data_IF_106164117503
#
_entry.id   IF_106164117503
#
_cell.length_a   1.000
_cell.length_b   1.000
_cell.length_c   1.000
_cell.angle_alpha   90.00
_cell.angle_beta   90.00
_cell.angle_gamma   90.00
#
_symmetry.space_group_name_H-M   'P 1'
#
loop_
_entity.id
_entity.type
_entity.pdbx_description
1 polymer ?
#
# COMPACT_ATOMS: atom_id res chain seq x y z
N UNK A 1 7.35 2.66 2.28
CA UNK A 1 8.31 3.47 1.33
C UNK A 1 9.22 2.93 1.19
N UNK A 2 10.21 2.80 0.33
CA UNK A 2 11.27 2.49 -0.34
C UNK A 2 12.88 2.83 0.81
N UNK A 3 13.51 1.76 0.66
CA UNK A 3 15.20 2.67 1.66
C UNK A 3 15.04 3.22 2.88
N UNK A 4 13.82 2.40 3.53
CA UNK A 4 13.54 3.17 4.72
C UNK A 4 14.58 3.75 5.95
N UNK A 5 15.47 3.34 5.92
CA UNK A 5 17.09 4.49 6.16
C UNK A 5 16.92 5.97 5.76
N UNK A 6 16.90 5.83 4.30
CA UNK A 6 16.65 7.21 3.81
C UNK A 6 15.43 7.85 4.46
N UNK A 7 14.13 7.33 4.14
CA UNK A 7 13.36 7.87 4.65
C UNK A 7 13.30 8.50 6.01
N UNK A 8 13.64 7.83 7.40
CA UNK A 8 13.96 7.77 8.40
C UNK A 8 14.36 9.13 9.00
N UNK A 9 16.31 9.37 8.25
CA UNK A 9 17.27 10.58 7.92
C UNK A 9 16.04 11.67 7.30
N UNK A 10 15.21 11.36 6.03
CA UNK A 10 14.16 12.88 6.28
C UNK A 10 13.48 12.99 7.04
N UNK A 11 12.73 12.04 7.80
CA UNK A 11 11.58 12.41 8.50
C UNK A 11 12.21 13.29 9.83
N UNK A 12 13.67 12.90 10.30
CA UNK A 12 14.39 13.40 11.39
C UNK A 12 14.97 14.49 11.24
N UNK A 13 14.52 15.04 10.20
CA UNK A 13 15.27 16.46 9.58
C UNK A 13 15.01 17.59 11.07
N UNK A 14 15.67 18.33 11.34
CA UNK A 14 15.10 19.18 12.45
C UNK A 14 14.26 20.65 11.40
N UNK A 15 14.12 20.71 10.55
CA UNK A 15 13.64 21.26 9.15
C UNK A 15 12.46 20.91 9.30
N UNK A 16 12.27 20.22 9.10
CA UNK A 16 10.97 19.30 8.70
C UNK A 16 10.22 19.48 9.95
N UNK A 17 8.86 20.25 9.71
CA UNK A 17 7.80 19.90 10.71
C UNK A 17 6.60 19.08 10.39
N UNK A 18 6.49 17.75 11.15
CA UNK A 18 6.06 16.74 10.66
C UNK A 18 5.01 16.72 11.55
N UNK A 19 4.12 17.10 10.84
CA UNK A 19 2.36 16.53 11.73
C UNK A 19 1.85 14.96 11.45
N UNK A 20 1.63 14.27 12.02
CA UNK A 20 0.92 12.71 11.65
C UNK A 20 -0.46 13.19 11.83
N UNK A 21 -1.24 12.60 11.33
CA UNK A 21 -2.92 11.79 12.07
C UNK A 21 -3.15 10.78 11.77
N UNK A 22 -2.76 9.85 12.72
CA UNK A 22 -3.63 8.52 12.93
C UNK A 22 -3.60 8.16 13.87
N UNK A 23 -4.80 6.56 14.23
CA UNK A 23 -5.17 6.05 14.97
C UNK A 23 -4.12 4.86 15.96
N UNK A 24 -3.29 5.14 15.38
CA UNK A 24 -2.36 4.58 16.34
C UNK A 24 -0.98 4.98 16.58
N UNK A 25 0.33 5.08 17.43
CA UNK A 25 1.63 5.37 17.38
C UNK A 25 2.20 4.37 16.53
N UNK A 26 2.71 5.05 15.17
CA UNK A 26 3.18 4.46 14.46
C UNK A 26 4.63 4.55 14.35
N UNK A 27 5.37 3.81 13.59
CA UNK A 27 6.26 4.34 13.25
C UNK A 27 7.05 6.03 12.67
N UNK A 28 6.32 6.45 11.96
CA UNK A 28 6.24 7.56 11.20
C UNK A 28 5.39 8.69 12.43
N UNK A 29 4.35 8.24 12.75
CA UNK A 29 4.44 8.93 14.22
C UNK A 29 4.80 9.51 15.83
N UNK A 30 5.68 8.38 15.49
CA UNK A 30 6.60 8.23 16.52
C UNK A 30 8.29 9.80 16.08
N UNK A 31 7.92 9.72 15.15
CA UNK A 31 8.80 10.68 14.31
C UNK A 31 8.10 12.19 14.32
N UNK A 32 7.03 12.37 14.69
CA UNK A 32 6.17 13.71 14.24
C UNK A 32 6.49 14.72 14.95
N UNK A 33 6.35 16.17 14.95
CA UNK A 33 6.18 17.10 16.09
C UNK A 33 4.92 17.08 16.53
N UNK A 34 3.93 17.00 15.90
CA UNK A 34 2.60 17.14 16.60
C UNK A 34 1.94 15.49 15.78
N UNK A 35 1.44 14.98 16.67
CA UNK A 35 0.57 13.60 16.97
C UNK A 35 -0.69 14.31 16.71
N UNK A 36 -2.14 14.37 15.82
CA UNK A 36 -3.15 14.27 15.97
C UNK A 36 -4.49 12.72 15.96
N UNK A 37 -4.72 12.94 17.14
CA UNK A 37 -5.72 11.31 17.19
C UNK A 37 -6.67 11.51 15.95
N UNK A 38 -6.61 10.60 15.25
CA UNK A 38 -7.73 10.25 14.76
C UNK A 38 -8.94 8.88 15.18
N UNK A 39 -10.24 9.24 14.45
CA UNK A 39 -11.21 8.23 14.87
C UNK A 39 -10.45 7.02 13.73
N UNK A 40 -11.12 5.82 14.63
CA UNK A 40 -11.34 4.44 13.84
C UNK A 40 -12.53 4.16 12.91
N UNK A 41 -12.56 3.44 11.71
CA UNK A 41 -13.72 2.50 11.16
C UNK A 41 -14.83 3.03 11.54
N UNK A 42 -15.09 1.94 12.67
CA UNK A 42 -16.66 1.99 13.44
C UNK A 42 -16.87 3.56 14.03
N UNK A 43 -16.01 3.93 14.17
CA UNK A 43 -15.87 5.21 15.16
C UNK A 43 -16.41 6.93 14.53
N UNK A 44 -16.73 7.12 13.43
CA UNK A 44 -16.90 7.98 12.20
C UNK A 44 -17.72 7.15 11.27
N UNK A 45 -18.79 8.39 10.33
CA UNK A 45 -19.92 8.35 9.17
C UNK A 45 -18.83 8.44 7.96
N UNK A 46 -18.88 7.70 6.98
CA UNK A 46 -17.99 8.41 5.95
C UNK A 46 -18.13 7.07 4.70
N UNK A 47 -18.03 7.02 3.48
CA UNK A 47 -18.09 6.45 2.13
C UNK A 47 -16.99 5.81 1.80
N UNK A 48 -16.85 4.77 1.59
CA UNK A 48 -15.79 3.70 0.38
C UNK A 48 -16.01 3.24 -0.34
N UNK A 49 -15.47 3.32 -1.09
CA UNK A 49 -15.58 2.76 -3.06
C UNK A 49 -14.70 1.47 -3.00
N UNK A 50 -15.15 0.38 -3.21
CA UNK A 50 -14.41 -1.21 -3.28
C UNK A 50 -13.75 -0.89 -4.73
N UNK A 51 -13.02 -2.12 -5.28
CA UNK A 51 -11.88 -2.81 -6.15
C UNK A 51 -12.96 -2.18 -7.45
N UNK A 52 -14.16 -2.84 -7.48
CA UNK A 52 -15.09 -3.24 -8.63
C UNK A 52 -15.77 -1.56 -8.92
N UNK A 53 -15.62 -0.55 -7.97
CA UNK A 53 -16.55 0.61 -7.79
C UNK A 53 -17.43 0.96 -7.14
N UNK A 54 -17.98 -0.27 -6.13
CA UNK A 54 -19.04 -0.32 -5.17
C UNK A 54 -19.05 1.14 -4.47
N UNK A 55 -19.36 1.81 -4.28
CA UNK A 55 -19.60 2.85 -3.14
C UNK A 55 -20.40 2.69 -2.12
N UNK A 56 -20.03 2.42 -0.45
CA UNK A 56 -20.98 1.90 0.47
C UNK A 56 -20.71 3.42 1.21
N UNK A 57 -21.84 3.23 2.31
CA UNK A 57 -21.81 4.08 3.22
C UNK A 57 -21.46 3.25 4.61
N UNK A 58 -20.71 3.87 5.49
CA UNK A 58 -20.48 3.05 6.71
C UNK A 58 -20.68 4.23 7.96
N UNK A 59 -21.71 3.59 8.68
CA UNK A 59 -22.02 4.24 9.44
C UNK A 59 -21.80 4.59 10.97
N UNK A 60 -21.39 5.60 11.88
CA UNK A 60 -20.87 5.59 12.67
C UNK A 60 -21.75 4.71 13.96
N UNK A 61 -20.92 3.69 14.72
CA UNK A 61 -21.38 2.20 15.80
C UNK A 61 -21.20 3.12 16.49
N UNK A 62 -20.03 3.41 17.44
CA UNK A 62 -19.47 3.54 18.53
C UNK A 62 -18.65 5.31 18.85
N UNK A 63 -18.71 5.92 19.75
CA UNK A 63 -17.91 7.14 19.95
C UNK A 63 -16.30 6.57 19.61
N UNK A 64 -15.85 8.03 19.58
CA UNK A 64 -14.43 7.45 19.19
C UNK A 64 -13.80 7.70 20.98
N UNK A 65 -12.94 7.17 21.08
CA UNK A 65 -11.48 6.98 22.35
C UNK A 65 -11.42 8.36 22.58
N UNK A 66 -11.24 9.09 23.72
CA UNK A 66 -10.96 9.99 24.62
C UNK A 66 -10.90 11.41 24.06
N UNK A 67 -9.79 11.44 22.97
CA UNK A 67 -9.87 13.09 21.95
C UNK A 67 -10.21 12.89 21.16
N UNK A 68 -10.09 11.66 20.37
CA UNK A 68 -9.69 11.77 18.98
C UNK A 68 -11.19 12.03 18.31
N UNK A 69 -11.24 12.13 17.29
CA UNK A 69 -11.58 12.93 16.13
C UNK A 69 -11.99 12.41 14.94
N UNK A 70 -12.78 12.70 14.09
CA UNK A 70 -13.06 12.30 12.46
C UNK A 70 -11.70 12.95 11.90
N UNK A 71 -11.51 12.09 10.96
CA UNK A 71 -9.98 12.68 10.22
C UNK A 71 -11.01 14.64 9.50
N UNK A 72 -11.99 14.17 8.92
CA UNK A 72 -13.07 15.36 8.06
C UNK A 72 -13.10 16.48 9.41
N UNK A 73 -13.27 16.34 10.45
CA UNK A 73 -13.32 17.47 11.66
C UNK A 73 -12.27 18.33 11.92
N UNK A 74 -10.78 16.66 11.83
CA UNK A 74 -9.19 17.56 12.28
C UNK A 74 -9.05 18.40 10.89
N UNK A 75 -9.30 18.30 9.44
CA UNK A 75 -8.77 18.89 8.31
C UNK A 75 -9.68 20.12 8.56
N UNK A 76 -11.00 20.26 8.68
CA UNK A 76 -12.11 21.41 8.88
C UNK A 76 -11.75 22.31 9.53
N UNK A 77 -11.19 21.76 10.75
CA UNK A 77 -10.95 22.70 11.84
C UNK A 77 -9.42 23.37 11.67
N UNK A 78 -8.62 22.70 11.12
CA UNK A 78 -7.16 23.22 10.12
C UNK A 78 -7.18 24.18 9.45
N UNK A 79 -8.46 24.19 8.15
CA UNK A 79 -8.31 24.78 6.79
C UNK A 79 -8.92 25.97 7.76
N UNK A 80 -10.18 25.92 9.12
CA UNK A 80 -10.18 26.86 9.14
C UNK A 80 -9.48 27.88 10.01
N UNK A 81 -8.32 27.18 10.91
CA UNK A 81 -7.74 28.30 11.95
C UNK A 81 -6.49 28.61 10.81
N UNK A 82 -6.03 28.34 9.68
CA UNK A 82 -5.14 28.52 8.92
C UNK A 82 -6.17 29.74 7.90
N UNK A 83 -7.23 30.20 8.24
CA UNK A 83 -8.10 30.90 7.44
C UNK A 83 -8.38 31.02 5.87
N UNK A 84 -7.78 29.91 5.39
CA UNK A 84 -7.87 29.48 3.68
C UNK A 84 -9.38 29.74 2.91
N UNK A 85 -8.79 30.46 2.09
CA UNK A 85 -10.00 31.27 1.37
C UNK A 85 -10.31 30.81 0.25
N UNK A 86 -11.43 30.40 -0.75
CA UNK A 86 -11.21 30.38 -1.81
C UNK A 86 -11.69 32.03 -2.89
N UNK A 87 -11.27 31.82 -4.40
CA UNK A 87 -11.28 32.95 -5.05
C UNK A 87 -12.50 33.78 -5.15
N UNK A 88 -13.29 33.60 -4.47
CA UNK A 88 -14.12 34.83 -4.12
C UNK A 88 -14.13 35.21 -2.59
N UNK A 89 -13.22 35.07 -1.91
CA UNK A 89 -12.93 35.13 -0.73
C UNK A 89 -13.81 34.38 0.41
N UNK A 90 -14.75 33.69 0.41
CA UNK A 90 -15.22 32.65 1.17
C UNK A 90 -14.65 32.21 1.70
N UNK A 91 -14.97 31.26 3.00
CA UNK A 91 -13.91 29.90 3.10
C UNK A 91 -13.82 28.94 1.95
N UNK A 92 -12.71 28.35 1.90
CA UNK A 92 -12.38 27.09 0.80
C UNK A 92 -13.24 25.83 1.22
N UNK A 93 -13.10 25.33 2.56
CA UNK A 93 -13.77 23.94 3.15
C UNK A 93 -15.10 24.66 3.38
N UNK A 94 -16.17 24.13 2.62
CA UNK A 94 -17.81 24.74 2.89
C UNK A 94 -18.50 24.11 3.84
N UNK A 95 -17.77 22.58 3.65
CA UNK A 95 -19.04 21.67 4.38
C UNK A 95 -17.98 21.03 6.08
N UNK A 96 -18.96 20.42 6.72
CA UNK A 96 -19.32 20.35 8.04
C UNK A 96 -18.90 18.81 8.53
N UNK A 97 -20.21 18.07 7.42
CA UNK A 97 -20.67 17.12 7.97
C UNK A 97 -20.03 15.98 7.18
N UNK A 98 -19.71 14.56 6.97
CA UNK A 98 -19.54 13.78 5.64
C UNK A 98 -20.29 13.79 4.92
N UNK A 99 -21.56 13.85 4.87
CA UNK A 99 -22.95 13.95 4.14
C UNK A 99 -22.47 15.31 3.08
N UNK A 100 -22.50 16.18 3.78
CA UNK A 100 -21.82 17.93 2.99
C UNK A 100 -20.85 17.34 2.34
N UNK A 101 -19.55 17.11 2.54
CA UNK A 101 -18.89 16.51 1.86
C UNK A 101 -18.66 15.39 0.65
N UNK A 102 -19.94 15.10 0.85
CA UNK A 102 -20.17 14.12 0.04
C UNK A 102 -20.87 14.82 -1.49
N UNK A 103 -21.67 15.24 -0.69
CA UNK A 103 -22.85 16.17 -1.75
C UNK A 103 -21.34 17.33 -2.69
N UNK A 104 -20.61 17.68 -1.40
CA UNK A 104 -19.82 18.85 -2.67
C UNK A 104 -19.21 17.53 -4.02
N UNK A 105 -18.61 16.76 -3.09
CA UNK A 105 -18.06 15.26 -4.07
C UNK A 105 -19.27 15.05 -5.48
N UNK A 106 -20.17 15.03 -5.02
CA UNK A 106 -21.57 14.52 -6.11
C UNK A 106 -21.63 15.38 -7.27
N UNK A 107 -21.47 16.96 -6.80
CA UNK A 107 -21.41 17.76 -7.75
C UNK A 107 -20.06 18.10 -8.39
N UNK A 108 -18.70 17.57 -7.95
CA UNK A 108 -17.66 17.81 -8.25
C UNK A 108 -17.12 16.60 -9.44
N UNK A 109 -17.90 15.77 -9.11
CA UNK A 109 -18.25 14.80 -10.25
C UNK A 109 -19.01 14.62 -11.26
N UNK A 110 -19.75 15.43 -10.94
CA UNK A 110 -21.17 15.51 -11.81
C UNK A 110 -20.45 16.06 -13.64
N UNK A 111 -21.34 14.96 -14.45
CA UNK A 111 -20.74 14.52 -16.05
C UNK A 111 -18.95 14.42 -16.03
N UNK A 112 -18.29 13.71 -15.23
CA UNK A 112 -17.36 13.06 -15.12
C UNK A 112 -17.32 11.10 -15.48
N UNK A 113 -16.33 11.24 -16.03
CA UNK A 113 -16.14 9.33 -15.72
C UNK A 113 -16.84 8.62 -14.46
N UNK A 114 -16.51 9.18 -13.37
CA UNK A 114 -16.72 8.83 -11.71
C UNK A 114 -18.13 9.28 -11.38
N UNK A 115 -19.05 9.98 -12.33
CA UNK A 115 -20.14 10.38 -11.79
C UNK A 115 -20.62 9.87 -10.94
N UNK A 116 -21.36 10.91 -9.64
CA UNK A 116 -21.60 10.26 -8.86
C UNK A 116 -23.25 11.17 -7.74
N UNK A 117 -24.01 11.94 -9.33
CA UNK A 117 -24.51 13.05 -9.62
C UNK A 117 -25.83 12.42 -8.78
N UNK A 118 -26.08 11.29 -8.64
CA UNK A 118 -27.47 10.50 -8.35
C UNK A 118 -27.12 9.75 -7.40
N UNK A 119 -26.10 9.09 -6.65
CA UNK A 119 -25.84 8.93 -5.48
C UNK A 119 -26.59 9.55 -4.10
N UNK A 120 -26.83 8.94 -3.52
CA UNK A 120 -27.30 9.79 -2.02
C UNK A 120 -27.00 8.65 -0.99
N UNK A 121 -27.11 9.33 0.85
CA UNK A 121 -27.05 8.76 1.67
C UNK A 121 -28.08 7.94 1.70
N UNK A 122 -29.31 8.72 1.45
CA UNK A 122 -30.64 7.40 1.60
C UNK A 122 -30.20 6.03 0.32
N UNK A 123 -29.80 6.32 -0.48
CA UNK A 123 -29.38 4.89 -1.91
C UNK A 123 -28.61 4.22 -0.64
N UNK A 124 -27.49 5.00 -0.26
CA UNK A 124 -26.34 3.85 0.37
C UNK A 124 -26.55 2.83 1.65
N UNK A 125 -27.41 3.50 2.02
CA UNK A 125 -28.49 2.61 3.28
C UNK A 125 -29.00 1.98 2.87
N UNK A 126 -29.45 1.66 1.76
CA UNK A 126 -30.35 0.73 1.03
C UNK A 126 -29.18 -0.95 0.62
N UNK A 127 -28.04 -0.06 0.14
CA UNK A 127 -26.76 -1.10 -0.17
C UNK A 127 -25.63 -0.25 -1.18
N UNK A 128 -24.93 -1.16 -1.45
CA UNK A 128 -23.28 -0.46 -2.64
C UNK A 128 -24.07 0.24 -3.54
N UNK A 129 -23.38 0.85 -4.60
CA UNK A 129 -24.16 1.35 -5.62
C UNK A 129 -22.70 1.68 -6.12
N UNK A 130 -22.72 1.17 -7.86
CA UNK A 130 -21.38 0.97 -8.41
C UNK A 130 -21.65 2.37 -9.23
N UNK A 131 -20.69 3.27 -9.08
CA UNK A 131 -20.59 4.31 -10.10
C UNK A 131 -20.50 3.83 -12.08
N UNK A 132 -20.32 5.13 -12.55
CA UNK A 132 -20.85 6.04 -12.36
C UNK A 132 -22.93 6.06 -12.57
N UNK A 133 -23.32 7.08 -11.61
CA UNK A 133 -24.72 6.93 -11.08
C UNK A 133 -25.08 7.80 -11.29
N UNK A 134 -25.92 8.12 -12.28
CA UNK A 134 -26.14 9.40 -13.08
C UNK A 134 -27.98 9.36 -13.22
N UNK A 135 -28.31 10.57 -13.00
CA UNK A 135 -30.08 10.26 -13.85
C UNK A 135 -30.49 9.60 -14.95
N UNK A 136 -29.72 9.46 -15.66
CA UNK A 136 -29.79 8.36 -16.42
C UNK A 136 -29.79 7.10 -16.67
N UNK A 137 -28.42 6.32 -15.61
CA UNK A 137 -28.15 5.43 -14.43
C UNK A 137 -28.23 5.66 -13.19
N UNK A 138 -29.28 5.81 -12.73
CA UNK A 138 -29.53 6.01 -10.91
C UNK A 138 -29.36 5.02 -10.43
N UNK A 139 -29.43 4.02 -10.45
CA UNK A 139 -28.72 2.56 -9.88
C UNK A 139 -27.78 1.89 -10.14
N UNK A 140 -26.75 2.98 -10.54
CA UNK A 140 -25.58 2.47 -10.95
C UNK A 140 -25.02 1.95 -12.06
N UNK A 141 -23.48 1.65 -12.59
CA UNK A 141 -23.29 1.51 -14.12
C UNK A 141 -22.30 0.27 -13.94
N UNK A 142 -22.51 -1.19 -14.04
CA UNK A 142 -22.01 -2.28 -13.75
C UNK A 142 -21.17 -2.68 -14.62
N UNK A 143 -21.46 -2.67 -16.02
CA UNK A 143 -20.18 -2.47 -16.91
C UNK A 143 -19.81 -1.17 -17.68
N UNK A 144 -18.91 -0.50 -18.09
CA UNK A 144 -18.18 0.51 -18.47
C UNK A 144 -18.00 0.14 -19.88
N UNK A 145 -18.59 0.93 -20.62
CA UNK A 145 -17.96 1.28 -22.16
C UNK A 145 -19.07 0.43 -22.94
N UNK A 146 -20.21 -0.48 -22.27
CA UNK A 146 -20.97 -1.49 -23.08
C UNK A 146 -21.47 -1.07 -24.17
N UNK A 147 -21.72 0.42 -24.47
CA UNK A 147 -21.94 1.24 -25.69
C UNK A 147 -21.12 1.46 -26.88
N UNK A 148 -19.80 1.36 -26.18
CA UNK A 148 -18.66 1.59 -27.57
C UNK A 148 -18.18 3.27 -27.41
N UNK A 149 -18.70 3.87 -26.15
CA UNK A 149 -18.22 5.33 -25.73
C UNK A 149 -17.23 5.25 -24.68
N UNK A 150 -16.27 6.13 -25.07
CA UNK A 150 -15.41 6.14 -24.15
C UNK A 150 -14.38 7.50 -23.66
N UNK A 151 -13.86 7.89 -22.76
CA UNK A 151 -13.66 8.97 -21.99
C UNK A 151 -11.89 9.64 -22.55
N UNK A 152 -11.89 9.12 -23.89
CA UNK A 152 -10.60 8.93 -24.20
C UNK A 152 -10.44 10.42 -25.64
N UNK A 153 -11.61 11.01 -26.20
CA UNK A 153 -12.03 12.30 -26.67
C UNK A 153 -10.13 13.22 -26.19
N UNK A 154 -9.46 14.09 -26.88
CA UNK A 154 -8.78 14.56 -26.58
C UNK A 154 -9.33 16.41 -25.58
N UNK A 155 -10.63 16.65 -26.09
CA UNK A 155 -11.79 17.41 -25.49
C UNK A 155 -12.07 17.09 -23.72
N UNK A 156 -12.02 15.59 -23.63
CA UNK A 156 -12.87 14.99 -22.46
C UNK A 156 -12.00 14.55 -21.88
N UNK A 157 -11.01 14.07 -21.75
CA UNK A 157 -9.50 13.15 -21.38
C UNK A 157 -9.14 13.90 -20.07
N UNK A 158 -8.95 13.34 -18.84
CA UNK A 158 -8.39 13.70 -17.98
C UNK A 158 -6.86 14.14 -18.58
N UNK A 159 -6.55 13.25 -18.67
CA UNK A 159 -4.64 12.93 -19.61
C UNK A 159 -4.37 12.63 -20.59
N UNK A 160 -3.87 12.97 -21.46
CA UNK A 160 -3.54 13.24 -22.68
C UNK A 160 -2.15 11.37 -22.65
N UNK A 161 -1.91 11.39 -21.40
CA UNK A 161 -1.22 10.36 -20.54
C UNK A 161 0.60 11.18 -20.80
N UNK A 162 1.36 9.46 -20.38
CA UNK A 162 2.75 10.00 -20.59
C UNK A 162 3.36 8.88 -21.85
N UNK A 163 4.49 9.36 -22.29
CA UNK A 163 5.45 7.76 -22.62
C UNK A 163 6.48 7.36 -21.90
N UNK A 164 5.92 5.62 -21.79
CA UNK A 164 5.85 4.97 -20.71
C UNK A 164 7.30 4.72 -20.31
N UNK A 165 8.51 5.18 -20.95
CA UNK A 165 9.85 4.63 -21.24
C UNK A 165 10.36 5.88 -20.19
N UNK A 166 10.30 7.20 -20.77
CA UNK A 166 10.25 8.17 -20.32
C UNK A 166 9.92 9.30 -19.31
N UNK A 167 8.65 8.66 -19.14
CA UNK A 167 7.55 9.19 -18.59
C UNK A 167 7.14 10.90 -18.75
N UNK A 168 7.52 11.24 -19.64
CA UNK A 168 7.46 12.94 -20.13
C UNK A 168 5.85 12.72 -20.85
N UNK A 169 5.37 13.77 -19.82
CA UNK A 169 3.72 14.46 -20.61
C UNK A 169 3.68 14.25 -22.33
N UNK A 170 2.65 13.56 -22.73
CA UNK A 170 2.34 13.90 -24.00
C UNK A 170 1.64 14.83 -24.42
N UNK A 171 2.03 15.42 -25.10
CA UNK A 171 1.35 16.70 -25.82
C UNK A 171 -0.10 16.28 -26.52
N UNK A 172 -1.26 17.33 -26.69
CA UNK A 172 -2.28 17.13 -27.06
C UNK A 172 -2.07 17.17 -28.41
N UNK A 173 -1.03 17.26 -29.31
CA UNK A 173 -0.92 17.20 -30.80
C UNK A 173 -0.43 15.15 -30.77
N UNK A 174 0.34 14.94 -30.19
CA UNK A 174 0.73 13.67 -30.20
C UNK A 174 -0.48 12.83 -29.58
N UNK A 175 -1.41 13.03 -28.92
CA UNK A 175 -2.09 12.59 -28.41
C UNK A 175 -3.46 12.14 -29.55
N UNK A 176 -3.68 13.53 -30.28
CA UNK A 176 -4.61 13.57 -31.39
C UNK A 176 -4.33 12.57 -32.51
N UNK A 177 -3.25 12.60 -32.57
CA UNK A 177 -2.41 11.50 -33.87
C UNK A 177 -2.83 10.04 -33.44
N UNK A 178 -2.49 9.78 -32.69
CA UNK A 178 -3.38 8.10 -32.15
C UNK A 178 -4.66 7.66 -32.74
N UNK A 179 -5.54 9.32 -32.84
CA UNK A 179 -7.08 8.91 -33.22
C UNK A 179 -7.86 8.16 -31.87
N UNK A 180 -7.93 8.66 -30.78
CA UNK A 180 -7.88 7.83 -29.77
C UNK A 180 -9.71 7.70 -29.43
N UNK A 181 -10.20 8.68 -31.04
CA UNK A 181 -11.72 8.67 -30.89
C UNK A 181 -12.36 7.04 -31.42
N UNK A 182 -11.15 6.42 -31.79
CA UNK A 182 -11.83 5.30 -32.68
C UNK A 182 -11.92 3.59 -31.96
N UNK A 183 -11.51 3.98 -30.34
CA UNK A 183 -11.16 2.95 -29.51
C UNK A 183 -10.43 2.65 -28.10
N UNK A 184 -10.24 1.96 -27.78
CA UNK A 184 -8.59 1.69 -26.98
C UNK A 184 -7.92 1.97 -27.35
N UNK A 185 -6.55 2.77 -26.89
CA UNK A 185 -5.47 2.88 -27.74
C UNK A 185 -4.15 1.86 -27.14
N UNK A 186 -3.59 1.60 -28.07
CA UNK A 186 -2.91 0.05 -28.06
C UNK A 186 -1.33 1.16 -27.82
N UNK A 187 -0.93 1.06 -27.02
CA UNK A 187 0.94 1.15 -26.51
C UNK A 187 1.87 0.55 -26.48
N UNK A 188 2.56 0.53 -27.55
CA UNK A 188 3.91 -0.57 -27.20
C UNK A 188 5.16 -0.04 -26.49
N UNK A 189 5.33 -1.17 -25.83
CA UNK A 189 6.68 -0.46 -24.76
C UNK A 189 7.53 -1.31 -25.08
N UNK A 190 8.99 -1.12 -25.14
CA UNK A 190 10.13 -2.00 -25.07
C UNK A 190 10.48 -2.94 -23.58
N UNK A 191 10.62 -4.40 -23.85
CA UNK A 191 10.76 -4.96 -22.39
C UNK A 191 12.53 -4.25 -21.86
N UNK A 192 12.15 -3.27 -20.68
CA UNK A 192 13.37 -2.95 -20.00
C UNK A 192 13.75 -3.56 -18.46
N UNK A 193 14.65 -4.19 -18.52
CA UNK A 193 14.96 -5.17 -17.38
C UNK A 193 14.90 -3.93 -15.89
N UNK A 194 14.93 -4.56 -14.85
CA UNK A 194 14.92 -3.83 -13.30
C UNK A 194 16.27 -3.07 -13.93
N UNK A 195 16.42 -2.09 -12.94
CA UNK A 195 17.25 -1.09 -12.31
C UNK A 195 18.59 -2.02 -11.95
N UNK A 196 18.13 -2.53 -11.05
CA UNK A 196 18.78 -3.94 -10.41
C UNK A 196 18.75 -5.17 -10.56
N UNK A 197 19.63 -5.99 -10.75
CA UNK A 197 19.69 -6.72 -11.46
C UNK A 197 20.64 -7.92 -10.69
N UNK A 198 20.94 -9.18 -10.53
CA UNK A 198 21.63 -10.17 -10.20
C UNK A 198 22.86 -10.29 -10.00
N UNK A 199 24.16 -9.83 -9.46
CA UNK A 199 25.60 -9.78 -9.65
C UNK A 199 26.44 -10.86 -8.86
N UNK A 200 27.68 -10.93 -9.25
CA UNK A 200 28.41 -11.72 -8.61
C UNK A 200 28.72 -11.13 -6.85
N UNK A 201 27.89 -10.04 -6.38
CA UNK A 201 27.81 -9.72 -4.65
C UNK A 201 26.78 -10.18 -4.45
N UNK A 202 25.89 -9.81 -4.68
CA UNK A 202 24.20 -10.14 -4.92
C UNK A 202 23.94 -10.81 -5.52
N UNK A 203 24.17 -12.34 -5.43
CA UNK A 203 23.76 -13.06 -6.36
C UNK A 203 22.17 -13.59 -6.83
N UNK A 204 21.24 -13.34 -5.91
CA UNK A 204 19.92 -13.53 -5.63
C UNK A 204 19.03 -12.45 -6.30
N UNK A 205 17.85 -13.00 -6.83
CA UNK A 205 16.72 -11.68 -7.15
C UNK A 205 15.46 -12.28 -5.78
N UNK A 206 15.65 -10.75 -5.43
CA UNK A 206 14.83 -10.32 -3.74
C UNK A 206 13.27 -9.65 -3.67
N UNK A 207 12.40 -10.71 -3.72
CA UNK A 207 11.20 -9.79 -3.70
C UNK A 207 10.24 -9.76 -2.74
N UNK A 208 9.48 -8.77 -2.67
CA UNK A 208 8.57 -8.53 -1.36
C UNK A 208 7.19 -8.55 -1.75
N UNK A 209 6.20 -9.14 -0.76
CA UNK A 209 4.55 -9.60 -0.71
C UNK A 209 3.95 -9.75 -0.04
N UNK A 210 2.60 -10.30 0.44
CA UNK A 210 1.70 -10.03 1.28
C UNK A 210 1.56 -10.99 1.62
N UNK A 211 1.05 -11.42 3.37
CA UNK A 211 0.33 -12.43 3.20
C UNK A 211 -1.24 -12.56 3.97
N UNK A 212 -1.63 -13.81 4.17
CA UNK A 212 -3.21 -13.65 4.34
C UNK A 212 -3.25 -12.87 5.81
N UNK A 213 -2.39 -13.42 6.77
CA UNK A 213 -2.93 -12.92 8.18
C UNK A 213 -2.53 -11.13 8.53
N UNK A 214 -1.76 -11.03 7.71
CA UNK A 214 -1.88 -9.13 8.05
C UNK A 214 -1.83 -8.14 7.06
N UNK A 215 -2.65 -6.79 7.72
CA UNK A 215 -2.50 -5.87 6.69
C UNK A 215 -1.55 -5.06 6.35
N UNK A 216 -1.16 -4.45 5.45
CA UNK A 216 -0.06 -3.47 5.52
C UNK A 216 1.40 -3.82 6.79
N UNK A 217 0.98 -2.80 7.52
CA UNK A 217 2.24 -2.39 8.89
C UNK A 217 1.74 -2.90 10.24
N UNK A 218 0.79 -4.07 9.91
CA UNK A 218 0.24 -4.78 11.26
C UNK A 218 -0.49 -3.99 12.51
N UNK A 219 -0.51 -2.50 11.75
CA UNK A 219 -0.85 -1.61 13.34
C UNK A 219 -2.22 -1.95 13.44
N UNK A 220 -3.18 -2.26 12.97
CA UNK A 220 -4.16 -3.16 13.29
C UNK A 220 -4.25 -4.92 13.61
N UNK A 221 -3.75 -5.43 12.31
CA UNK A 221 -4.10 -6.62 12.29
C UNK A 221 -2.99 -7.50 13.59
N UNK A 222 -1.99 -7.40 13.85
CA UNK A 222 -0.98 -7.71 14.93
C UNK A 222 -2.15 -7.66 16.37
N UNK A 223 -2.88 -6.62 16.71
CA UNK A 223 -3.74 -6.12 17.73
C UNK A 223 -4.64 -7.85 18.04
N UNK A 224 -5.20 -8.12 16.75
CA UNK A 224 -5.84 -9.41 16.75
C UNK A 224 -5.33 -10.82 17.07
N UNK A 225 -5.36 -11.53 18.82
CA UNK A 225 -4.41 -12.33 18.97
C UNK A 225 -4.31 -13.38 18.27
N UNK A 226 -5.18 -13.77 17.24
CA UNK A 226 -4.89 -14.67 16.33
C UNK A 226 -4.19 -14.81 15.14
N UNK A 227 -4.48 -13.68 14.77
CA UNK A 227 -3.79 -12.86 13.55
C UNK A 227 -2.12 -13.19 13.74
N UNK A 228 -2.28 -12.69 15.23
CA UNK A 228 -0.57 -12.17 15.46
C UNK A 228 0.12 -13.51 15.62
N UNK A 229 -0.70 -14.64 16.17
CA UNK A 229 -0.12 -15.90 16.46
C UNK A 229 -0.18 -16.56 15.32
N UNK A 230 -0.87 -16.40 14.22
CA UNK A 230 -0.37 -16.90 13.04
C UNK A 230 0.66 -16.76 12.36
N UNK A 231 1.41 -15.38 12.27
CA UNK A 231 2.37 -15.00 11.76
C UNK A 231 3.14 -13.95 12.35
N UNK A 232 4.03 -14.56 13.47
CA UNK A 232 4.41 -13.39 14.78
C UNK A 232 5.72 -12.52 14.32
N UNK A 233 6.50 -12.87 13.26
CA UNK A 233 7.83 -13.28 13.08
C UNK A 233 8.05 -12.78 11.41
N UNK A 234 9.31 -11.94 11.28
CA UNK A 234 9.39 -12.25 10.06
C UNK A 234 9.98 -13.06 9.59
N UNK A 235 9.83 -13.79 8.56
CA UNK A 235 10.80 -14.95 7.64
C UNK A 235 11.25 -14.78 6.23
N UNK A 236 12.18 -15.27 6.30
CA UNK A 236 12.73 -15.65 4.24
C UNK A 236 12.71 -16.51 3.89
N UNK A 237 12.05 -16.56 2.83
CA UNK A 237 11.71 -17.99 1.59
C UNK A 237 12.94 -18.03 0.93
N UNK A 238 13.38 -19.32 0.69
CA UNK A 238 14.03 -19.61 0.11
C UNK A 238 14.13 -21.31 -0.90
N UNK A 239 14.59 -21.37 -1.78
CA UNK A 239 14.04 -22.46 -2.54
C UNK A 239 14.87 -24.03 -1.84
N UNK A 240 14.58 -24.87 -2.33
CA UNK A 240 15.73 -25.98 -1.49
C UNK A 240 17.26 -25.82 -1.97
N UNK A 241 17.07 -25.43 -3.62
CA UNK A 241 18.33 -25.97 -4.06
C UNK A 241 19.48 -24.47 -3.35
N UNK A 242 18.66 -23.42 -3.06
CA UNK A 242 19.76 -21.97 -3.06
C UNK A 242 19.89 -21.86 -1.23
N UNK A 243 18.84 -22.78 -0.43
CA UNK A 243 18.92 -22.72 0.94
C UNK A 243 20.44 -24.17 0.76
N UNK A 244 20.39 -24.81 0.14
CA UNK A 244 22.00 -25.68 0.10
C UNK A 244 22.90 -25.51 -0.39
N UNK A 245 22.64 -24.35 -1.54
CA UNK A 245 24.07 -23.72 -2.12
C UNK A 245 24.70 -22.56 -0.39
N UNK A 246 23.63 -22.06 -0.36
CA UNK A 246 24.13 -21.05 1.00
C UNK A 246 24.09 -21.40 2.72
N UNK A 247 24.10 -22.65 2.26
CA UNK A 247 24.71 -23.63 4.09
C UNK A 247 23.28 -23.63 5.02
N UNK A 248 21.62 -22.99 4.47
CA UNK A 248 20.82 -22.86 5.37
C UNK A 248 20.54 -24.04 5.17
N UNK A 249 19.46 -23.85 6.54
CA UNK A 249 18.08 -24.95 6.97
C UNK A 249 17.09 -24.49 7.11
N UNK A 250 15.90 -25.08 7.29
CA UNK A 250 14.28 -24.28 7.47
C UNK A 250 15.12 -23.91 9.77
N UNK A 251 14.24 -22.94 9.33
CA UNK A 251 13.99 -22.45 11.21
C UNK A 251 15.61 -21.57 10.83
N UNK A 252 16.93 -22.15 10.47
CA UNK A 252 17.94 -20.72 10.74
C UNK A 252 17.89 -19.50 10.71
N UNK A 253 18.62 -18.89 11.46
CA UNK A 253 18.68 -17.48 11.44
C UNK A 253 19.76 -16.85 10.35
N UNK A 254 18.99 -16.47 9.12
CA UNK A 254 19.34 -15.91 8.15
C UNK A 254 19.75 -14.63 7.60
N UNK A 255 20.68 -14.00 7.47
CA UNK A 255 21.23 -12.53 7.46
C UNK A 255 21.18 -11.99 5.91
N UNK A 256 19.63 -11.00 5.63
CA UNK A 256 19.60 -11.04 4.09
C UNK A 256 20.16 -9.70 3.67
N UNK A 257 20.99 -8.88 2.63
CA UNK A 257 21.91 -8.05 2.55
C UNK A 257 21.85 -7.90 1.23
N UNK A 258 21.04 -6.04 0.75
CA UNK A 258 21.36 -5.62 -0.58
C UNK A 258 22.44 -4.60 -0.41
N UNK A 259 22.70 -3.51 -1.35
CA UNK A 259 23.24 -3.01 -1.23
C UNK A 259 23.02 -1.71 -0.62
N UNK A 260 21.45 -1.63 0.12
CA UNK A 260 21.31 -0.35 1.11
C UNK A 260 21.20 -0.68 2.38
N UNK A 261 21.30 -2.12 2.79
CA UNK A 261 21.14 -2.55 4.36
C UNK A 261 20.67 -3.75 4.19
N UNK A 262 20.63 -4.52 5.51
CA UNK A 262 20.18 -5.76 5.86
C UNK A 262 18.96 -6.04 6.68
N UNK A 263 18.47 -7.46 6.73
CA UNK A 263 17.34 -7.57 7.35
C UNK A 263 17.72 -9.29 8.17
N UNK A 264 17.66 -9.28 9.54
CA UNK A 264 17.40 -10.97 9.73
C UNK A 264 16.17 -11.59 9.91
N UNK A 265 16.02 -13.38 9.18
CA UNK A 265 14.78 -13.32 9.59
C UNK A 265 15.32 -15.00 9.54
N UNK A 266 13.82 -16.01 10.27
CA UNK A 266 14.45 -16.77 10.21
C UNK A 266 13.87 -17.69 8.80
N UNK A 267 14.56 -18.33 8.20
CA UNK A 267 14.52 -19.32 7.32
C UNK A 267 13.60 -20.55 6.70
N UNK A 268 12.41 -20.07 5.65
CA UNK A 268 11.45 -20.76 5.02
C UNK A 268 12.04 -21.48 3.55
N UNK A 269 12.05 -22.70 4.09
CA UNK A 269 12.30 -24.16 2.77
C UNK A 269 11.23 -24.08 1.99
N UNK A 270 10.50 -23.46 0.75
CA UNK A 270 9.59 -23.52 0.14
C UNK A 270 10.07 -23.40 -1.23
N UNK A 271 8.81 -23.80 -1.70
CA UNK A 271 8.74 -24.26 -3.46
C UNK A 271 8.89 -22.85 -4.46
N UNK A 272 9.67 -21.41 -3.40
CA UNK A 272 10.02 -20.61 -4.21
C UNK A 272 10.95 -20.99 -5.83
N UNK A 273 10.65 -20.34 -6.99
CA UNK A 273 11.75 -20.58 -7.73
C UNK A 273 13.20 -19.93 -7.41
N UNK A 274 14.69 -21.02 -8.19
CA UNK A 274 15.52 -21.30 -8.10
C UNK A 274 16.34 -19.37 -7.81
N UNK A 275 16.90 -19.09 -7.06
CA UNK A 275 17.61 -17.80 -7.42
C UNK A 275 16.41 -16.55 -6.71
N UNK A 276 15.45 -17.29 -6.29
CA UNK A 276 14.39 -16.01 -5.96
C UNK A 276 14.51 -15.83 -4.21
N UNK A 277 14.63 -14.76 -3.49
CA UNK A 277 14.47 -14.54 -1.98
C UNK A 277 13.33 -13.95 -2.04
N UNK A 278 11.90 -14.63 -0.97
CA UNK A 278 11.21 -13.74 -0.63
C UNK A 278 11.01 -12.97 0.64
N UNK A 279 10.52 -12.03 1.45
CA UNK A 279 10.45 -11.44 2.33
C UNK A 279 8.52 -10.67 2.43
N UNK A 280 8.17 -11.08 3.06
CA UNK A 280 6.84 -9.99 4.03
C UNK A 280 6.96 -9.25 3.88
N UNK A 281 6.34 -8.06 3.56
CA UNK A 281 6.64 -6.48 4.02
C UNK A 281 6.45 -5.93 5.15
N UNK A 282 5.11 -6.69 6.11
CA UNK A 282 4.11 -6.66 7.21
C UNK A 282 5.35 -5.98 8.15
N UNK A 283 6.02 -5.84 8.03
CA UNK A 283 7.16 -6.08 9.72
C UNK A 283 7.27 -5.22 9.79
N UNK A 284 7.03 -3.81 10.49
CA UNK A 284 7.87 -2.99 10.61
C UNK A 284 9.08 -2.96 12.29
N UNK A 285 8.87 -1.87 13.02
CA UNK A 285 9.62 -1.27 14.32
C UNK A 285 7.97 -1.00 15.28
N UNK A 286 7.37 -0.64 15.21
CA UNK A 286 6.20 -0.04 15.89
C UNK A 286 5.71 -0.57 17.44
N UNK A 287 5.98 -2.25 17.56
CA UNK A 287 5.94 -3.47 18.32
C UNK A 287 7.26 -3.70 18.63
N UNK A 288 8.46 -2.64 18.65
CA UNK A 288 9.43 -2.73 19.14
C UNK A 288 10.37 -2.30 20.13
N UNK A 289 11.00 -2.43 20.87
CA UNK A 289 11.65 -1.51 21.95
C UNK A 289 12.00 -0.22 21.20
N UNK A 290 12.61 -0.15 20.32
CA UNK A 290 13.17 0.86 19.19
C UNK A 290 12.28 1.37 18.44
N UNK A 291 11.23 1.31 18.24
CA UNK A 291 9.81 1.90 18.45
C UNK A 291 9.52 2.43 16.38
N UNK A 292 10.62 3.38 16.02
CA UNK A 292 10.58 3.64 14.68
C UNK A 292 12.23 3.00 13.69
N UNK A 293 12.60 2.18 14.11
CA UNK A 293 14.23 2.60 13.44
C UNK A 293 14.30 0.56 14.35
N UNK A 294 15.29 0.04 13.24
CA UNK A 294 16.17 -1.53 13.70
C UNK A 294 16.93 -1.08 15.17
N UNK A 295 17.38 -2.35 15.40
CA UNK A 295 17.83 -2.39 16.84
C UNK A 295 19.07 -3.14 16.75
N UNK A 296 19.54 -4.06 17.09
CA UNK A 296 20.63 -4.50 16.57
C UNK A 296 20.67 -5.01 15.31
N UNK A 297 19.48 -5.46 14.44
CA UNK A 297 19.35 -5.36 12.89
C UNK A 297 18.16 -5.39 12.61
N UNK A 298 18.04 -5.06 11.24
CA UNK A 298 16.52 -4.96 10.56
C UNK A 298 15.46 -5.62 10.58
N UNK A 299 14.56 -6.24 10.38
CA UNK A 299 13.18 -6.40 10.18
C UNK A 299 12.43 -6.37 8.69
N UNK A 300 11.80 -4.66 8.69
CA UNK A 300 11.48 -4.72 7.40
C UNK A 300 12.04 -4.61 6.22
N UNK A 301 11.48 -5.46 5.22
CA UNK A 301 11.72 -5.50 3.92
C UNK A 301 12.29 -4.38 3.27
N UNK A 302 11.64 -3.26 3.34
CA UNK A 302 12.05 -1.97 3.03
C UNK A 302 13.13 -1.79 3.13
N UNK A 303 13.71 -1.99 4.30
CA UNK A 303 15.22 -1.55 4.33
C UNK A 303 15.94 -1.88 3.38
N UNK A 304 15.81 -2.68 2.74
CA UNK A 304 16.25 -4.06 1.35
C UNK A 304 15.98 -3.47 -0.32
N UNK A 305 14.67 -2.55 -0.25
CA UNK A 305 14.43 -1.72 -1.70
C UNK A 305 15.29 -0.61 -1.74
N UNK A 306 15.01 -0.87 -2.90
CA UNK A 306 15.77 0.35 -3.78
C UNK A 306 14.68 1.77 -3.78
N UNK A 307 15.43 3.02 -3.49
CA UNK A 307 14.62 4.15 -4.50
C UNK A 307 14.74 4.48 -5.38
N UNK A 308 13.42 3.80 -6.18
CA UNK A 308 13.56 3.99 -7.79
C UNK A 308 11.98 3.86 -7.93
N UNK A 309 11.61 4.05 -9.50
CA UNK A 309 10.02 4.54 -9.38
C UNK A 309 9.88 4.29 -11.26
N UNK A 310 8.91 4.05 -11.70
CA UNK A 310 8.23 3.75 -12.58
C UNK A 310 8.00 5.60 -13.26
N UNK A 311 8.94 5.70 -14.77
CA UNK A 311 8.88 7.00 -15.16
C UNK A 311 7.53 7.41 -15.21
N UNK A 312 6.23 6.85 -15.66
CA UNK A 312 5.30 7.11 -16.07
C UNK A 312 3.90 7.63 -14.92
N UNK A 313 4.23 6.38 -13.56
CA UNK A 313 3.20 6.36 -13.17
C UNK A 313 3.54 6.77 -11.62
N UNK A 314 5.00 6.54 -11.62
CA UNK A 314 5.73 7.38 -10.49
C UNK A 314 5.83 6.08 -9.50
N UNK A 315 5.34 4.94 -9.45
CA UNK A 315 4.79 3.99 -8.46
C UNK A 315 6.40 3.48 -8.17
N UNK A 316 6.63 3.26 -7.18
CA UNK A 316 8.18 2.59 -6.54
C UNK A 316 8.17 1.16 -7.04
N UNK A 317 9.26 0.92 -6.93
CA UNK A 317 9.79 -0.45 -7.68
C UNK A 317 10.20 -1.43 -6.49
N UNK A 318 8.82 -1.76 -5.64
CA UNK A 318 8.90 -3.06 -4.84
C UNK A 318 9.31 -4.37 -4.74
N UNK A 319 9.57 -4.54 -6.03
CA UNK A 319 9.18 -5.97 -6.47
C UNK A 319 10.24 -6.91 -7.16
N UNK A 320 11.72 -6.08 -7.18
CA UNK A 320 12.81 -6.50 -7.67
C UNK A 320 13.98 -5.89 -7.36
N UNK A 321 14.84 -6.31 -6.23
CA UNK A 321 16.11 -5.77 -6.17
C UNK A 321 17.26 -7.35 -5.85
N UNK A 322 17.85 -6.82 -5.42
CA UNK A 322 19.34 -8.14 -5.77
C UNK A 322 19.48 -7.71 -4.35
N UNK A 323 20.03 -9.20 -3.92
CA UNK A 323 20.60 -9.67 -2.45
C UNK A 323 21.04 -10.83 -2.54
N UNK A 324 22.03 -10.93 -1.21
CA UNK A 324 23.01 -12.21 -1.17
C UNK A 324 21.95 -12.67 0.68
N UNK A 325 22.26 -13.71 0.89
CA UNK A 325 21.92 -14.30 2.07
C UNK A 325 23.08 -14.91 2.34
N UNK A 326 23.03 -15.33 4.21
CA UNK A 326 24.15 -15.87 4.85
C UNK A 326 23.45 -16.33 6.21
N UNK A 327 24.34 -17.27 6.81
CA UNK A 327 23.86 -17.64 8.31
C UNK A 327 24.57 -17.21 9.38
N UNK A 328 23.24 -16.88 10.00
CA UNK A 328 24.13 -15.93 11.47
C UNK A 328 23.89 -17.31 12.56
N UNK A 329 22.94 -17.74 12.63
CA UNK A 329 23.17 -19.30 13.58
C UNK A 329 21.74 -20.08 13.02
N UNK A 330 22.39 -21.59 14.20
CA UNK A 330 21.91 -22.24 13.87
C UNK A 330 19.66 -22.16 14.26
N UNK A 331 19.23 -22.97 13.53
CA UNK A 331 17.59 -22.89 14.44
C UNK A 331 17.77 -23.54 15.39
N UNK A 332 16.32 -22.66 16.50
CA UNK A 332 16.20 -23.73 17.88
C UNK A 332 15.54 -25.09 17.40
N UNK A 333 15.60 -25.90 16.68
CA UNK A 333 14.86 -26.82 16.72
C UNK A 333 13.74 -26.28 15.63
N UNK A 334 12.83 -25.49 16.45
CA UNK A 334 11.62 -24.85 15.67
C UNK A 334 11.49 -24.64 14.23
N UNK A 335 10.69 -24.82 14.01
CA UNK A 335 9.94 -23.65 12.68
C UNK A 335 10.29 -22.90 11.98
N UNK A 336 9.69 -22.11 10.92
CA UNK A 336 10.01 -20.91 10.30
C UNK A 336 8.01 -20.32 10.72
N UNK A 337 8.66 -18.73 11.33
CA UNK A 337 7.19 -18.15 11.81
C UNK A 337 6.75 -18.53 10.22
N UNK A 338 6.81 -18.81 9.06
CA UNK A 338 5.84 -18.14 7.74
C UNK A 338 4.86 -19.44 7.64
N UNK A 339 3.52 -18.81 7.50
CA UNK A 339 2.69 -19.35 7.49
C UNK A 339 2.36 -20.85 6.34
N UNK A 340 1.82 -21.94 6.95
CA UNK A 340 2.17 -23.12 6.21
C UNK A 340 1.09 -23.61 4.79
N UNK A 341 0.18 -22.52 5.01
CA UNK A 341 -0.96 -23.02 3.82
C UNK A 341 -0.59 -21.39 2.66
N UNK A 342 -0.96 -22.04 1.53
CA UNK A 342 -0.44 -21.38 0.67
C UNK A 342 0.73 -20.83 -0.09
N UNK A 343 1.08 -19.66 -0.29
CA UNK A 343 2.16 -19.82 -1.48
C UNK A 343 3.28 -20.26 -0.48
N UNK A 344 3.79 -20.07 0.58
CA UNK A 344 4.67 -20.24 1.82
C UNK A 344 4.91 -21.83 2.17
N UNK A 345 4.23 -22.96 1.72
CA UNK A 345 4.38 -24.44 1.99
C UNK A 345 5.51 -25.04 1.93
N UNK A 346 6.30 -25.20 2.89
CA UNK A 346 7.26 -26.11 2.69
C UNK A 346 7.52 -26.99 1.58
N UNK A 347 8.61 -27.56 1.61
CA UNK A 347 8.75 -28.27 0.39
C UNK A 347 9.07 -30.26 1.11
N UNK A 348 9.14 -30.12 2.31
CA UNK A 348 9.21 -31.50 3.12
C UNK A 348 8.18 -31.63 4.10
N UNK A 349 7.69 -32.31 4.20
CA UNK A 349 7.03 -32.98 5.25
C UNK A 349 7.12 -33.44 6.75
N UNK A 350 8.40 -32.90 7.12
CA UNK A 350 9.23 -32.78 7.95
C UNK A 350 8.78 -31.39 8.85
N UNK A 351 7.96 -31.00 8.32
CA UNK A 351 7.85 -29.42 8.66
C UNK A 351 6.36 -29.31 9.33
N UNK A 352 5.47 -29.75 10.28
CA UNK A 352 4.29 -29.85 10.59
C UNK A 352 3.48 -28.58 10.98
N UNK A 353 2.42 -28.22 10.41
CA UNK A 353 1.56 -27.22 10.41
C UNK A 353 0.94 -27.24 11.89
N UNK A 354 1.38 -25.80 12.54
CA UNK A 354 1.30 -25.59 13.89
C UNK A 354 -0.49 -25.55 13.41
N UNK A 355 -1.16 -26.52 13.10
CA UNK A 355 -2.59 -26.44 13.22
C UNK A 355 -2.96 -27.17 14.45
N UNK A 356 -3.78 -26.61 15.82
CA UNK A 356 -4.12 -27.03 16.65
C UNK A 356 -5.26 -28.28 16.36
N UNK A 357 -5.02 -29.94 17.12
CA UNK A 357 -6.08 -30.41 16.85
C UNK A 357 -6.93 -29.99 18.30
#
# INVERSE_FOLDING_TARGET
MPELARMREILSQERLFLVVQDIFLTETAQLADVVLPAAAWGEKTGTFTNVDRTVHLSEKAVEPPGEARSDLEIFADFARRMGLRDKDGGPLVKWRTPEEAFDAWRECSRGRPCDYSALSYGKLRDGGVQWPCTEAAPDGTERLYAGGVFWASPEDCETYGRDLETGAPMEAKDYRALNPFGRAVIKAADYRPPHEMPDDDYPLQLITGRTVYHFHTRTRTARAPELQAAAPEVWVELSAHDAGTFGLAEGDVAQVRTARGEVRAKVRVSGIRPGVVFLPFHYGYWDTPEGWRPGEHGRAANELTLTDWDAASKQPIFKTASCTVSKVSDGDGGLSPAPVGLASTPVTAGVHDGSLR
#
